data_IF_099614796017
#
_entry.id   IF_099614796017
#
_cell.length_a   1.000
_cell.length_b   1.000
_cell.length_c   1.000
_cell.angle_alpha   90.00
_cell.angle_beta   90.00
_cell.angle_gamma   90.00
#
_symmetry.space_group_name_H-M   'P 1'
#
loop_
_entity.id
_entity.type
_entity.pdbx_description
1 polymer ?
#
# COMPACT_ATOMS: atom_id res chain seq x y z
N UNK A 1 -19.04 34.25 -16.20
CA UNK A 1 -18.76 32.93 -14.83
C UNK A 1 -17.41 32.57 -15.15
N UNK A 2 -16.53 33.05 -14.56
CA UNK A 2 -15.02 32.92 -15.01
C UNK A 2 -14.34 32.40 -13.23
N UNK A 3 -14.51 31.57 -12.30
CA UNK A 3 -14.10 30.93 -11.29
C UNK A 3 -13.34 29.62 -11.47
N UNK A 4 -13.79 28.93 -13.18
CA UNK A 4 -13.35 27.82 -13.76
C UNK A 4 -12.08 27.99 -13.61
N UNK A 5 -11.49 29.36 -14.16
CA UNK A 5 -10.23 29.82 -14.57
C UNK A 5 -9.38 30.09 -13.37
N UNK A 6 -9.88 30.46 -12.14
CA UNK A 6 -9.18 30.26 -10.96
C UNK A 6 -8.70 29.20 -10.32
N UNK A 7 -9.16 27.87 -10.63
CA UNK A 7 -8.42 26.53 -10.67
C UNK A 7 -7.36 26.15 -10.79
N UNK A 8 -6.77 25.40 -9.83
CA UNK A 8 -5.54 24.91 -10.61
C UNK A 8 -5.73 23.74 -11.96
N UNK A 9 -4.76 23.75 -12.74
CA UNK A 9 -4.84 22.85 -14.22
C UNK A 9 -5.70 21.69 -13.67
N UNK A 10 -4.75 20.96 -12.84
CA UNK A 10 -4.86 19.68 -12.32
C UNK A 10 -6.75 19.56 -11.80
N UNK A 11 -7.35 19.99 -10.97
CA UNK A 11 -8.66 20.59 -10.35
C UNK A 11 -9.61 20.12 -11.94
N UNK A 12 -9.57 21.31 -12.90
CA UNK A 12 -9.58 21.58 -13.68
C UNK A 12 -10.48 20.46 -14.69
N UNK A 13 -9.02 19.97 -14.60
CA UNK A 13 -9.28 18.66 -15.77
C UNK A 13 -10.54 17.69 -15.22
N UNK A 14 -10.11 17.33 -13.46
CA UNK A 14 -11.06 16.57 -13.01
C UNK A 14 -12.26 16.89 -12.66
N UNK A 15 -12.76 17.88 -12.56
CA UNK A 15 -13.90 19.05 -12.90
C UNK A 15 -14.80 18.42 -13.77
N UNK A 16 -14.26 19.08 -15.05
CA UNK A 16 -14.94 18.63 -15.94
C UNK A 16 -15.11 17.23 -16.80
N UNK A 17 -14.05 16.51 -16.17
CA UNK A 17 -14.36 14.85 -16.30
C UNK A 17 -15.58 14.35 -16.12
N UNK A 18 -15.95 15.07 -14.43
CA UNK A 18 -16.94 14.70 -13.66
C UNK A 18 -18.05 15.16 -14.13
N UNK A 19 -17.98 16.24 -14.82
CA UNK A 19 -19.20 16.87 -15.59
C UNK A 19 -19.49 16.34 -16.70
N UNK A 20 -18.52 15.83 -17.61
CA UNK A 20 -18.93 15.25 -18.84
C UNK A 20 -19.57 13.85 -18.55
N UNK A 21 -18.95 13.33 -17.19
CA UNK A 21 -19.47 11.80 -17.01
C UNK A 21 -21.01 12.04 -16.40
N UNK A 22 -21.39 13.44 -15.48
CA UNK A 22 -22.98 13.21 -14.99
C UNK A 22 -23.31 13.39 -16.39
N UNK A 23 -23.04 13.59 -17.31
CA UNK A 23 -23.84 13.87 -19.09
C UNK A 23 -24.35 12.67 -19.48
N UNK A 24 -23.53 11.61 -18.64
CA UNK A 24 -24.22 9.99 -19.30
C UNK A 24 -25.56 9.84 -18.87
N UNK A 25 -25.69 11.06 -17.58
CA UNK A 25 -27.06 10.26 -17.47
C UNK A 25 -28.34 11.57 -17.49
N UNK A 26 -27.80 11.96 -18.84
CA UNK A 26 -28.99 13.29 -19.27
C UNK A 26 -30.19 13.39 -19.07
N UNK A 27 -30.65 11.88 -19.46
CA UNK A 27 -32.43 11.93 -18.78
C UNK A 27 -32.84 11.88 -18.19
N UNK A 28 -32.00 12.00 -16.51
CA UNK A 28 -32.07 11.98 -15.38
C UNK A 28 -32.26 13.21 -14.99
N UNK A 29 -31.04 13.88 -15.67
CA UNK A 29 -30.77 15.70 -15.41
C UNK A 29 -31.58 16.49 -16.00
N UNK A 30 -32.50 15.82 -16.91
CA UNK A 30 -33.83 16.42 -18.21
C UNK A 30 -35.22 16.32 -17.36
N UNK A 31 -35.10 15.31 -16.72
CA UNK A 31 -36.45 15.17 -15.93
C UNK A 31 -36.69 15.94 -14.62
N UNK A 32 -35.30 16.36 -13.64
CA UNK A 32 -35.61 17.22 -12.35
C UNK A 32 -35.86 18.48 -12.70
N UNK A 33 -36.14 18.73 -11.66
CA UNK A 33 -36.71 20.56 -11.27
C UNK A 33 -36.20 20.89 -11.50
N UNK A 34 -34.62 20.69 -10.67
CA UNK A 34 -33.57 21.66 -10.90
C UNK A 34 -32.63 20.85 -11.84
N UNK A 35 -31.93 21.05 -12.75
CA UNK A 35 -31.08 20.48 -13.33
C UNK A 35 -29.53 20.67 -12.67
N UNK A 36 -29.40 21.66 -12.26
CA UNK A 36 -27.69 21.93 -11.55
C UNK A 36 -28.10 21.35 -10.60
N UNK A 37 -28.72 21.08 -9.54
CA UNK A 37 -28.78 20.34 -8.61
C UNK A 37 -28.53 18.81 -8.76
N UNK A 38 -29.56 18.24 -9.82
CA UNK A 38 -29.38 17.25 -10.33
C UNK A 38 -28.11 16.23 -10.91
N UNK A 39 -27.31 17.29 -11.58
CA UNK A 39 -26.55 16.91 -12.22
C UNK A 39 -25.15 16.39 -10.88
N UNK A 40 -25.43 17.59 -9.91
CA UNK A 40 -24.21 17.77 -8.99
C UNK A 40 -24.68 16.42 -7.81
N UNK A 41 -25.74 16.16 -8.01
CA UNK A 41 -26.23 14.25 -7.49
C UNK A 41 -25.63 13.33 -8.01
N UNK A 42 -25.64 13.50 -9.57
CA UNK A 42 -25.14 12.62 -10.30
C UNK A 42 -23.53 12.56 -9.93
N UNK A 43 -23.06 13.61 -10.15
CA UNK A 43 -22.17 13.76 -9.75
C UNK A 43 -21.00 13.14 -8.85
N UNK A 44 -22.00 13.61 -7.54
CA UNK A 44 -21.34 12.99 -6.07
C UNK A 44 -21.79 11.52 -6.05
N UNK A 45 -22.66 10.71 -6.46
CA UNK A 45 -22.55 9.65 -6.63
C UNK A 45 -21.89 9.08 -7.72
N UNK A 46 -21.28 8.95 -8.63
CA UNK A 46 -20.30 8.94 -9.55
C UNK A 46 -19.10 8.68 -8.39
N UNK A 47 -18.74 10.00 -8.25
CA UNK A 47 -17.87 9.83 -7.07
C UNK A 47 -17.63 8.51 -6.30
N UNK A 48 -18.47 8.58 -5.25
CA UNK A 48 -18.83 7.15 -4.25
C UNK A 48 -18.48 6.46 -4.71
N UNK A 49 -19.02 5.93 -5.97
CA UNK A 49 -19.10 4.68 -6.44
C UNK A 49 -17.28 3.94 -7.24
N UNK A 50 -16.78 5.33 -7.73
CA UNK A 50 -15.55 5.56 -7.68
C UNK A 50 -14.45 4.97 -6.31
N UNK A 51 -14.57 5.44 -5.50
CA UNK A 51 -14.22 5.47 -4.02
C UNK A 51 -14.35 4.17 -3.78
N UNK A 52 -15.93 3.66 -3.91
CA UNK A 52 -16.22 2.15 -3.27
C UNK A 52 -15.63 1.19 -4.03
N UNK A 53 -15.19 1.54 -5.61
CA UNK A 53 -14.21 0.90 -5.74
C UNK A 53 -13.32 0.72 -5.62
N UNK A 54 -12.40 1.55 -5.49
CA UNK A 54 -10.95 1.78 -5.08
C UNK A 54 -11.06 1.04 -3.65
N UNK A 55 -11.69 1.44 -2.80
CA UNK A 55 -11.78 0.35 -1.03
C UNK A 55 -11.91 -0.90 -1.31
N UNK A 56 -12.53 -1.27 -2.22
CA UNK A 56 -12.61 -3.12 -2.46
C UNK A 56 -11.41 -3.06 -3.24
N UNK A 57 -10.70 -2.78 -3.85
CA UNK A 57 -9.57 -3.14 -4.41
C UNK A 57 -8.60 -3.10 -3.40
N UNK A 58 -8.42 -1.73 -2.38
CA UNK A 58 -7.19 -1.71 -1.56
C UNK A 58 -7.71 -3.14 -0.73
N UNK A 59 -9.19 -3.33 -0.22
CA UNK A 59 -9.56 -4.69 0.42
C UNK A 59 -8.69 -5.85 0.06
N UNK A 60 -8.91 -5.69 -1.45
CA UNK A 60 -8.16 -7.19 -2.18
C UNK A 60 -7.27 -7.25 -1.87
N UNK A 61 -6.25 -6.05 -2.47
CA UNK A 61 -4.91 -6.31 -2.54
C UNK A 61 -3.95 -6.27 -1.01
N UNK A 62 -4.78 -5.80 0.06
CA UNK A 62 -3.93 -5.99 1.53
C UNK A 62 -4.77 -7.29 1.50
N UNK A 63 -5.46 -8.16 1.46
CA UNK A 63 -5.93 -9.75 1.53
C UNK A 63 -4.98 -10.49 0.94
N UNK A 64 -4.52 -9.74 -0.72
CA UNK A 64 -3.67 -10.59 -1.00
C UNK A 64 -2.53 -11.03 -0.58
N UNK A 65 -1.86 -9.80 -0.42
CA UNK A 65 -0.42 -9.35 0.37
C UNK A 65 -0.51 -10.08 1.70
N UNK A 66 -1.27 -10.56 2.38
CA UNK A 66 -1.10 -11.14 3.69
C UNK A 66 -1.40 -12.43 3.34
N UNK A 67 -1.99 -12.80 2.44
CA UNK A 67 -1.46 -14.37 1.94
C UNK A 67 -0.32 -14.71 1.32
N UNK A 68 0.42 -14.20 0.53
CA UNK A 68 2.04 -13.93 0.16
C UNK A 68 2.70 -13.75 0.90
N UNK A 69 2.53 -12.95 1.93
CA UNK A 69 3.31 -12.34 2.84
C UNK A 69 2.67 -12.67 4.45
N UNK A 70 2.03 -13.94 4.76
CA UNK A 70 1.99 -14.00 6.31
C UNK A 70 2.56 -13.65 6.99
N UNK A 71 3.01 -12.19 7.92
CA UNK A 71 3.20 -12.07 8.97
C UNK A 71 3.56 -12.98 9.29
N UNK A 72 4.80 -13.49 9.78
CA UNK A 72 4.98 -15.06 10.98
C UNK A 72 4.75 -14.66 12.11
N UNK A 73 3.47 -14.20 12.41
CA UNK A 73 3.15 -13.87 13.84
C UNK A 73 4.25 -14.51 14.55
N UNK A 74 5.22 -13.27 15.05
CA UNK A 74 5.71 -13.46 15.60
C UNK A 74 5.31 -13.65 17.50
N UNK A 75 5.62 -15.12 17.60
CA UNK A 75 4.94 -15.43 18.88
C UNK A 75 4.45 -14.91 19.91
N UNK A 76 3.77 -14.83 20.60
CA UNK A 76 3.43 -14.02 21.60
C UNK A 76 4.67 -14.24 22.34
N UNK A 77 5.43 -15.19 22.36
CA UNK A 77 6.76 -15.74 23.31
C UNK A 77 8.06 -14.87 22.72
N UNK A 78 8.20 -14.55 21.42
CA UNK A 78 8.98 -14.10 20.68
C UNK A 78 8.75 -12.47 21.06
N UNK A 79 8.02 -11.99 20.99
CA UNK A 79 7.40 -10.50 21.34
C UNK A 79 8.01 -10.23 22.51
N UNK A 80 7.73 -11.19 23.65
CA UNK A 80 7.80 -10.84 25.19
C UNK A 80 9.79 -11.30 25.20
N UNK A 81 10.05 -12.09 24.73
CA UNK A 81 11.54 -12.03 24.51
C UNK A 81 11.92 -10.63 24.01
N UNK A 82 11.65 -10.03 22.85
CA UNK A 82 11.99 -9.42 22.21
C UNK A 82 11.90 -7.84 23.04
N UNK A 83 10.77 -8.09 24.29
CA UNK A 83 10.56 -6.70 25.06
C UNK A 83 11.25 -6.48 26.52
N UNK A 84 11.44 -7.77 26.94
CA UNK A 84 12.39 -8.99 27.65
C UNK A 84 14.06 -7.99 27.40
N UNK A 85 14.46 -8.21 26.02
CA UNK A 85 15.72 -7.96 25.37
C UNK A 85 15.97 -6.34 25.80
N UNK A 86 14.98 -5.12 24.93
CA UNK A 86 14.99 -3.93 24.91
C UNK A 86 15.20 -3.48 26.58
N UNK A 87 14.30 -4.53 27.09
CA UNK A 87 14.22 -3.03 28.78
C UNK A 87 16.00 -3.68 29.18
N UNK A 88 16.36 -5.14 29.02
CA UNK A 88 17.92 -5.04 29.02
C UNK A 88 18.95 -4.55 28.74
N UNK A 89 18.26 -3.88 27.29
CA UNK A 89 19.25 -3.24 26.46
C UNK A 89 19.27 -1.88 27.60
N UNK A 90 18.18 -1.37 28.01
CA UNK A 90 17.42 0.15 28.57
C UNK A 90 18.44 -0.06 29.51
N UNK A 91 18.51 -0.96 30.69
CA UNK A 91 18.91 -0.99 32.27
C UNK A 91 20.54 -1.07 31.82
N UNK A 92 20.90 -1.44 30.92
CA UNK A 92 22.45 -1.36 30.60
C UNK A 92 22.90 -0.32 30.40
N UNK A 93 22.25 0.61 29.27
CA UNK A 93 22.41 2.00 29.17
C UNK A 93 22.16 3.25 30.34
N UNK A 94 21.09 2.75 30.99
CA UNK A 94 21.04 3.79 32.18
C UNK A 94 21.96 3.27 33.30
N UNK A 95 22.42 2.22 33.85
CA UNK A 95 23.14 2.17 34.62
C UNK A 95 25.14 2.71 34.67
N UNK A 96 25.09 3.03 33.30
CA UNK A 96 26.33 3.80 33.05
C UNK A 96 27.48 2.68 32.50
N UNK A 97 27.24 1.09 32.49
CA UNK A 97 28.01 0.22 32.43
C UNK A 97 28.62 0.30 31.14
N UNK A 98 30.23 0.69 30.99
CA UNK A 98 30.96 0.65 29.33
C UNK A 98 30.14 -1.07 28.64
N UNK A 99 30.15 -1.03 27.75
CA UNK A 99 29.36 -2.10 26.97
C UNK A 99 31.06 -2.05 26.19
N UNK A 100 31.54 -3.17 26.51
CA UNK A 100 32.77 -3.89 25.89
C UNK A 100 32.64 -4.20 24.84
N UNK A 101 32.96 -3.45 24.01
CA UNK A 101 32.76 -4.10 22.39
C UNK A 101 33.87 -5.03 22.17
N UNK A 102 33.69 -6.02 22.48
CA UNK A 102 34.61 -7.11 22.19
C UNK A 102 34.78 -7.21 20.17
N UNK A 103 35.06 -7.12 20.22
CA UNK A 103 36.12 -6.96 18.55
C UNK A 103 35.63 -8.18 18.57
N UNK A 104 34.92 -8.49 17.97
CA UNK A 104 34.89 -9.57 16.40
C UNK A 104 35.13 -9.46 15.19
N UNK A 105 36.80 -8.99 15.22
CA UNK A 105 37.24 -9.34 14.10
C UNK A 105 38.07 -10.40 13.50
N UNK A 106 37.60 -11.13 13.47
CA UNK A 106 37.77 -12.86 12.51
C UNK A 106 36.87 -13.57 12.79
N UNK A 107 36.07 -13.70 11.00
CA UNK A 107 36.63 -14.15 10.03
C UNK A 107 35.72 -14.29 8.64
N UNK A 108 35.68 -13.41 8.17
CA UNK A 108 35.32 -12.98 6.47
C UNK A 108 36.58 -13.66 5.67
N UNK A 109 36.28 -14.89 5.59
CA UNK A 109 37.12 -15.40 4.76
C UNK A 109 37.24 -17.36 5.21
N UNK A 110 36.72 -18.17 4.06
CA UNK A 110 36.56 -19.25 3.77
C UNK A 110 35.04 -19.99 4.76
N UNK A 111 34.22 -19.70 3.68
CA UNK A 111 33.66 -20.80 2.38
C UNK A 111 32.55 -20.38 1.58
N UNK A 112 33.16 -20.03 0.73
CA UNK A 112 32.63 -20.05 -0.50
C UNK A 112 33.27 -20.74 -1.56
N UNK A 113 33.32 -22.31 -1.67
CA UNK A 113 33.72 -22.95 -2.45
C UNK A 113 32.68 -24.14 -2.08
N UNK A 114 32.11 -24.39 -3.15
CA UNK A 114 30.79 -25.90 -3.22
C UNK A 114 29.63 -25.56 -2.72
N UNK A 115 28.38 -25.01 -3.63
CA UNK A 115 27.47 -25.63 -4.31
C UNK A 115 26.94 -24.80 -5.25
N UNK A 116 27.83 -24.64 -6.31
CA UNK A 116 27.63 -24.41 -7.60
C UNK A 116 26.86 -26.26 -8.27
N UNK A 117 25.83 -26.18 -8.04
CA UNK A 117 25.22 -27.12 -8.56
C UNK A 117 23.63 -26.75 -9.24
N UNK A 118 24.37 -27.04 -10.62
CA UNK A 118 23.52 -26.63 -12.04
C UNK A 118 22.25 -27.23 -11.94
N UNK A 119 20.96 -26.67 -11.34
CA UNK A 119 20.09 -27.23 -11.89
C UNK A 119 19.66 -26.73 -13.36
N UNK A 120 19.89 -28.39 -14.35
CA UNK A 120 19.36 -28.33 -15.67
C UNK A 120 17.82 -28.24 -15.65
N UNK A 121 17.41 -27.17 -15.70
CA UNK A 121 15.89 -26.72 -16.45
C UNK A 121 15.79 -27.92 -17.31
N UNK A 122 15.29 -28.57 -17.78
CA UNK A 122 15.04 -29.72 -19.17
C UNK A 122 13.24 -28.97 -19.28
N UNK A 123 13.19 -27.77 -20.13
CA UNK A 123 12.25 -27.32 -20.94
C UNK A 123 11.68 -28.79 -21.95
N UNK A 124 10.58 -29.32 -21.96
CA UNK A 124 9.80 -30.30 -23.05
C UNK A 124 9.76 -29.01 -23.63
N UNK A 125 9.91 -29.42 -25.12
CA UNK A 125 9.19 -28.51 -26.38
C UNK A 125 8.32 -29.60 -26.81
N UNK A 126 7.03 -29.23 -26.55
CA UNK A 126 5.64 -30.05 -27.54
C UNK A 126 5.61 -29.94 -28.60
N UNK A 127 6.20 -31.36 -29.69
CA UNK A 127 5.76 -31.12 -30.71
C UNK A 127 4.04 -31.05 -31.13
#
# INVERSE_FOLDING_TARGET
MTWRKELSKELQYYLERIILESYSHKHAIEQAKDKGKAQLWIALAILQKKIADLELKTAYLERALKQFFPRKSISEKEKQAQEQEAEKILKNLLSGQKIECAKTKTSLKRKMKKAKKKSKIKIARSF
#
